data_IF_883951243888
#
_entry.id   IF_883951243888
#
_cell.length_a   1.000
_cell.length_b   1.000
_cell.length_c   1.000
_cell.angle_alpha   90.00
_cell.angle_beta   90.00
_cell.angle_gamma   90.00
#
_symmetry.space_group_name_H-M   'P 1'
#
loop_
_entity.id
_entity.type
_entity.pdbx_description
1 polymer ?
#
# COMPACT_ATOMS: atom_id res chain seq x y z
N UNK A 1 -10.93 -15.81 22.06
CA UNK A 1 -9.77 -16.01 21.03
C UNK A 1 -9.78 -15.35 19.64
N UNK A 2 -8.78 -14.98 19.84
CA UNK A 2 -8.70 -14.07 18.51
C UNK A 2 -8.78 -15.34 17.37
N UNK A 3 -9.53 -14.36 16.23
CA UNK A 3 -10.14 -15.62 15.08
C UNK A 3 -8.23 -15.79 14.37
N UNK A 4 -7.08 -14.55 14.40
CA UNK A 4 -5.83 -14.52 13.56
C UNK A 4 -5.05 -14.82 15.00
N UNK A 5 -4.09 -16.16 14.70
CA UNK A 5 -2.55 -16.32 14.98
C UNK A 5 -1.62 -16.45 14.43
N UNK A 6 -0.67 -15.55 14.10
CA UNK A 6 0.52 -15.57 12.99
C UNK A 6 1.03 -16.76 13.04
N UNK A 7 1.91 -16.92 11.96
CA UNK A 7 2.88 -18.01 11.75
C UNK A 7 4.41 -17.25 11.65
N UNK A 8 4.95 -16.60 12.34
CA UNK A 8 6.25 -15.63 12.25
C UNK A 8 7.18 -16.71 11.92
N UNK A 9 7.11 -18.63 12.48
CA UNK A 9 8.20 -19.29 12.03
C UNK A 9 8.44 -19.52 10.72
N UNK A 10 7.48 -19.22 9.80
CA UNK A 10 7.18 -19.82 8.73
C UNK A 10 7.72 -18.35 7.42
N UNK A 11 7.55 -17.50 8.30
CA UNK A 11 7.70 -15.65 7.50
C UNK A 11 9.28 -15.96 7.77
N UNK A 12 10.12 -16.51 9.05
CA UNK A 12 11.17 -16.21 9.01
C UNK A 12 12.60 -17.39 8.44
N UNK A 13 11.91 -18.62 7.87
CA UNK A 13 11.94 -19.82 7.11
C UNK A 13 12.11 -19.31 5.63
N UNK A 14 10.75 -18.67 5.35
CA UNK A 14 10.97 -17.84 3.98
C UNK A 14 11.86 -16.88 3.75
N UNK A 15 12.11 -16.04 4.37
CA UNK A 15 13.24 -14.83 4.81
C UNK A 15 14.79 -15.85 4.51
N UNK A 16 14.71 -16.21 5.60
CA UNK A 16 15.87 -16.63 6.06
C UNK A 16 16.78 -17.94 5.86
N UNK A 17 16.04 -18.88 5.52
CA UNK A 17 16.31 -20.25 4.94
C UNK A 17 16.12 -20.40 3.44
N UNK A 18 15.04 -20.01 3.21
CA UNK A 18 14.75 -20.22 1.26
C UNK A 18 15.03 -19.15 0.84
N UNK A 19 15.20 -18.17 1.03
CA UNK A 19 15.41 -16.48 0.14
C UNK A 19 17.03 -15.82 1.19
N UNK A 20 17.32 -16.31 1.80
CA UNK A 20 18.52 -16.03 1.93
C UNK A 20 19.32 -14.48 2.25
N UNK A 21 17.85 -13.92 2.71
CA UNK A 21 17.56 -12.40 3.34
C UNK A 21 18.97 -11.91 4.28
N UNK A 22 19.29 -12.31 4.57
CA UNK A 22 20.79 -12.25 5.63
C UNK A 22 21.94 -11.10 5.03
N UNK A 23 22.07 -11.66 3.58
CA UNK A 23 22.90 -11.39 2.83
C UNK A 23 23.03 -9.88 2.47
N UNK A 24 21.49 -9.05 2.40
CA UNK A 24 21.43 -7.70 2.49
C UNK A 24 20.89 -7.15 3.47
N UNK A 25 20.71 -8.08 4.38
CA UNK A 25 20.55 -6.77 5.96
C UNK A 25 22.06 -6.99 6.59
N UNK A 26 21.37 -5.30 7.20
CA UNK A 26 23.30 -5.13 7.91
C UNK A 26 23.99 -4.21 6.86
N UNK A 27 23.38 -4.30 5.87
CA UNK A 27 24.69 -3.69 4.52
C UNK A 27 24.00 -2.93 3.55
N UNK A 28 24.92 -2.38 2.86
CA UNK A 28 24.59 -1.37 2.00
C UNK A 28 23.45 -0.06 2.39
N UNK A 29 22.49 -0.15 1.72
CA UNK A 29 21.37 0.70 2.10
C UNK A 29 20.26 0.18 3.35
N UNK A 30 20.64 -0.99 3.63
CA UNK A 30 20.13 -1.05 4.68
C UNK A 30 20.95 -1.63 6.12
N UNK A 31 21.58 -0.54 6.33
CA UNK A 31 22.92 -0.93 7.29
C UNK A 31 22.81 -0.96 8.41
N UNK A 32 21.44 -0.29 8.90
CA UNK A 32 20.35 0.22 10.19
C UNK A 32 19.68 -0.88 10.22
N UNK A 33 19.05 -2.27 9.65
CA UNK A 33 18.59 -3.43 9.62
C UNK A 33 18.85 -4.75 9.55
N UNK A 34 19.68 -5.08 11.07
CA UNK A 34 20.41 -6.36 10.14
C UNK A 34 19.42 -7.58 10.82
N UNK A 35 19.57 -8.53 10.41
CA UNK A 35 18.56 -9.61 10.83
C UNK A 35 18.12 -9.83 12.02
N UNK A 36 18.32 -9.33 13.09
CA UNK A 36 17.91 -9.74 15.09
C UNK A 36 17.09 -8.21 14.73
N UNK A 37 17.35 -7.18 14.72
CA UNK A 37 16.23 -6.17 13.82
C UNK A 37 15.05 -6.26 12.76
N UNK A 38 15.38 -7.12 12.13
CA UNK A 38 14.38 -7.39 11.14
C UNK A 38 13.07 -8.66 12.15
N UNK A 39 13.61 -9.41 12.61
CA UNK A 39 13.02 -10.53 13.66
C UNK A 39 12.38 -9.35 14.73
N UNK A 40 13.04 -8.70 15.51
CA UNK A 40 11.97 -8.14 16.02
C UNK A 40 11.04 -7.14 15.69
N UNK A 41 11.47 -6.60 14.78
CA UNK A 41 10.20 -5.92 13.71
C UNK A 41 8.95 -6.81 13.48
N UNK A 42 9.52 -8.29 13.15
CA UNK A 42 8.86 -9.15 12.57
C UNK A 42 7.52 -9.54 13.66
N UNK A 43 8.34 -9.89 15.16
CA UNK A 43 7.46 -9.96 16.69
C UNK A 43 6.81 -9.29 16.66
N UNK A 44 7.34 -7.68 16.76
CA UNK A 44 6.59 -6.61 17.03
C UNK A 44 5.37 -6.48 16.72
N UNK A 45 5.23 -6.46 14.92
CA UNK A 45 3.78 -6.63 14.05
C UNK A 45 2.94 -7.80 14.08
N UNK A 46 4.00 -9.13 15.09
CA UNK A 46 2.60 -9.91 15.19
C UNK A 46 1.95 -10.04 16.23
N UNK A 47 2.96 -9.68 17.24
CA UNK A 47 1.79 -9.25 18.73
C UNK A 47 0.78 -8.04 18.47
N UNK A 48 1.34 -7.02 17.59
CA UNK A 48 0.11 -5.93 17.00
C UNK A 48 -1.15 -6.63 16.50
N UNK A 49 -1.09 -7.67 15.52
CA UNK A 49 -1.65 -8.46 14.90
C UNK A 49 -2.39 -9.17 15.14
N UNK A 50 -2.13 -10.46 16.06
CA UNK A 50 -3.15 -10.76 17.23
C UNK A 50 -3.91 -10.15 18.27
N UNK A 51 -3.12 -8.95 18.62
CA UNK A 51 -4.20 -8.31 19.46
C UNK A 51 -4.97 -7.17 19.00
N UNK A 52 -4.44 -6.09 19.10
CA UNK A 52 -5.30 -4.74 18.51
C UNK A 52 -5.67 -4.88 17.27
N UNK A 53 -5.36 -5.90 16.37
CA UNK A 53 -5.64 -5.12 14.75
C UNK A 53 -6.70 -6.75 14.74
N UNK A 54 -6.25 -7.62 15.01
CA UNK A 54 -7.62 -8.69 14.86
C UNK A 54 -8.76 -8.43 16.12
N UNK A 55 -8.57 -8.13 17.07
CA UNK A 55 -9.65 -7.61 18.06
C UNK A 55 -10.86 -6.53 17.29
N UNK A 56 -11.25 -6.06 15.86
CA UNK A 56 -11.66 -5.24 15.34
C UNK A 56 -12.08 -5.99 13.96
N UNK A 57 -11.80 -7.08 13.47
CA UNK A 57 -12.31 -7.71 12.49
C UNK A 57 -13.79 -7.44 12.72
N UNK A 58 -13.87 -8.78 13.21
CA UNK A 58 -15.37 -8.83 13.58
C UNK A 58 -16.50 -7.78 14.01
N UNK A 59 -15.91 -7.34 14.65
CA UNK A 59 -16.99 -6.23 14.76
C UNK A 59 -16.86 -5.40 14.06
N UNK A 60 -15.89 -4.84 13.40
CA UNK A 60 -16.20 -3.67 12.08
C UNK A 60 -16.46 -4.28 10.52
N UNK A 61 -16.68 -5.33 10.47
CA UNK A 61 -17.36 -6.39 9.39
C UNK A 61 -19.06 -6.64 9.58
N UNK A 62 -19.19 -6.70 10.72
CA UNK A 62 -20.65 -6.62 11.46
C UNK A 62 -21.87 -5.47 11.75
N UNK A 63 -20.75 -4.68 11.81
CA UNK A 63 -21.12 -2.75 11.89
C UNK A 63 -20.07 -2.22 10.88
N UNK A 64 -20.72 -2.35 9.77
CA UNK A 64 -20.08 -1.32 8.87
C UNK A 64 -20.39 -0.09 8.85
N UNK A 65 -19.41 0.86 8.16
CA UNK A 65 -19.42 2.06 8.19
C UNK A 65 -20.65 3.07 7.81
N UNK A 66 -20.93 3.75 8.57
CA UNK A 66 -21.83 4.37 8.12
C UNK A 66 -21.88 5.96 7.25
N UNK A 67 -22.94 5.79 6.26
CA UNK A 67 -22.72 7.13 5.55
C UNK A 67 -23.93 7.98 5.81
N UNK A 68 -24.08 9.59 6.12
CA UNK A 68 -25.21 10.18 6.26
C UNK A 68 -25.01 10.73 4.78
N UNK A 69 -26.24 11.08 4.78
CA UNK A 69 -25.99 12.21 3.26
C UNK A 69 -26.38 13.51 3.51
N UNK A 70 -26.91 13.99 4.59
CA UNK A 70 -26.99 15.63 5.20
C UNK A 70 -25.50 15.88 5.35
N UNK A 71 -24.90 15.42 6.32
CA UNK A 71 -23.52 16.65 6.33
C UNK A 71 -22.50 15.35 5.06
N UNK A 72 -22.85 14.51 4.21
CA UNK A 72 -21.86 13.99 3.28
C UNK A 72 -20.91 12.95 4.21
N UNK A 73 -20.93 12.63 5.70
CA UNK A 73 -19.71 12.37 6.64
C UNK A 73 -19.86 10.52 6.28
N UNK A 74 -18.87 9.80 6.76
CA UNK A 74 -18.76 8.47 6.97
C UNK A 74 -18.31 8.42 8.56
N UNK A 75 -19.05 8.09 9.42
CA UNK A 75 -18.83 7.01 10.48
C UNK A 75 -18.35 5.95 10.76
N UNK A 76 -17.24 5.42 11.02
CA UNK A 76 -16.44 4.42 11.38
C UNK A 76 -16.33 3.79 12.37
N UNK A 77 -16.70 2.62 12.86
CA UNK A 77 -16.54 1.47 13.76
C UNK A 77 -15.52 1.88 14.63
N UNK A 78 -15.96 2.32 16.20
CA UNK A 78 -14.80 2.50 16.98
C UNK A 78 -13.76 1.27 17.34
N UNK A 79 -14.79 0.04 17.23
CA UNK A 79 -13.13 -0.70 17.20
C UNK A 79 -12.31 -0.85 16.39
N UNK A 80 -12.55 -0.30 15.00
CA UNK A 80 -11.82 -0.14 13.93
C UNK A 80 -10.77 1.41 14.02
N UNK A 81 -11.34 2.33 14.56
CA UNK A 81 -10.78 3.62 15.07
C UNK A 81 -9.56 3.25 15.82
N UNK A 82 -9.80 2.80 16.81
CA UNK A 82 -8.71 1.62 17.24
C UNK A 82 -7.55 1.07 17.36
N UNK A 83 -8.03 0.03 16.64
CA UNK A 83 -6.74 -0.44 15.86
C UNK A 83 -6.28 -0.06 15.05
N UNK A 84 -6.71 0.77 14.05
CA UNK A 84 -5.90 1.42 13.17
C UNK A 84 -5.43 2.77 14.08
N UNK A 85 -6.11 3.25 15.01
CA UNK A 85 -5.07 4.05 15.97
C UNK A 85 -3.80 3.32 16.18
N UNK A 86 -3.68 2.00 16.91
CA UNK A 86 -2.82 1.41 17.47
C UNK A 86 -1.93 1.02 16.48
N UNK A 87 -2.20 0.30 14.92
CA UNK A 87 -1.34 0.52 13.91
C UNK A 87 -0.01 1.78 13.74
N UNK A 88 -1.01 2.81 13.44
CA UNK A 88 -0.72 4.58 13.04
C UNK A 88 0.29 4.90 14.86
N UNK A 89 0.37 4.60 15.80
CA UNK A 89 0.95 4.92 16.96
C UNK A 89 1.81 4.00 16.94
N UNK A 90 2.19 2.72 16.61
CA UNK A 90 3.31 2.24 16.40
C UNK A 90 4.33 2.46 15.77
N UNK A 91 3.95 3.45 14.55
CA UNK A 91 4.90 3.79 13.96
C UNK A 91 5.05 2.99 12.24
N UNK A 92 4.51 1.62 12.47
CA UNK A 92 4.71 0.98 11.56
C UNK A 92 4.20 1.24 9.68
N UNK A 93 3.54 2.31 9.67
CA UNK A 93 3.12 3.26 8.55
C UNK A 93 4.22 3.37 7.74
N UNK A 94 5.48 4.10 8.60
CA UNK A 94 6.85 5.13 7.99
C UNK A 94 7.45 3.76 7.70
N UNK A 95 7.57 2.53 7.81
CA UNK A 95 7.65 1.91 6.44
C UNK A 95 7.87 1.42 5.01
N UNK A 96 6.47 2.40 5.10
CA UNK A 96 6.22 2.74 3.48
C UNK A 96 6.76 4.28 2.98
N UNK A 97 7.27 5.38 3.82
CA UNK A 97 7.61 6.18 3.57
C UNK A 97 9.51 6.23 3.54
N UNK A 98 9.68 6.85 2.35
CA UNK A 98 11.41 7.40 2.06
C UNK A 98 11.69 8.08 3.54
N UNK A 99 13.10 8.15 3.10
CA UNK A 99 14.02 8.45 4.60
C UNK A 99 13.68 10.21 4.95
N UNK A 100 13.88 10.45 4.00
CA UNK A 100 13.52 11.95 3.20
C UNK A 100 12.23 11.95 3.98
N UNK A 101 11.11 11.60 4.13
CA UNK A 101 9.46 11.37 4.76
C UNK A 101 9.94 11.22 6.46
N UNK A 102 11.28 10.80 6.93
CA UNK A 102 11.22 10.27 7.91
C UNK A 102 11.08 8.98 8.46
N UNK A 103 11.06 8.22 7.37
CA UNK A 103 10.49 6.89 6.96
C UNK A 103 11.65 6.16 7.30
N UNK A 104 11.51 4.85 7.29
CA UNK A 104 12.53 3.54 7.66
C UNK A 104 12.92 3.07 6.57
N UNK A 105 14.13 2.50 6.38
CA UNK A 105 14.93 1.89 5.19
C UNK A 105 14.83 0.50 5.21
N UNK A 106 13.73 -0.12 5.30
CA UNK A 106 13.17 -1.58 5.19
C UNK A 106 13.40 -2.16 3.98
N UNK A 107 14.00 -3.33 3.66
CA UNK A 107 13.91 -4.34 2.36
C UNK A 107 12.76 -4.27 1.93
N UNK A 108 11.96 -4.58 0.66
CA UNK A 108 11.04 -4.94 0.25
C UNK A 108 10.40 -6.42 1.48
N UNK A 109 11.47 -7.21 1.13
CA UNK A 109 10.87 -8.54 1.86
C UNK A 109 10.38 -8.45 2.98
N UNK A 110 11.07 -8.00 4.04
CA UNK A 110 10.70 -7.84 5.46
C UNK A 110 9.28 -6.77 5.39
N UNK A 111 9.24 -5.77 4.36
CA UNK A 111 7.99 -5.38 4.80
C UNK A 111 6.56 -5.72 4.12
N UNK A 112 6.56 -5.99 3.00
CA UNK A 112 5.50 -7.73 2.56
C UNK A 112 5.33 -8.76 3.68
N UNK A 113 6.65 -8.94 4.52
CA UNK A 113 6.05 -9.70 5.78
C UNK A 113 5.47 -9.65 6.35
N UNK A 114 5.65 -8.19 7.03
CA UNK A 114 4.42 -7.12 8.03
C UNK A 114 3.23 -7.40 7.01
N UNK A 115 3.19 -6.85 5.96
CA UNK A 115 1.74 -6.78 5.38
C UNK A 115 1.04 -7.70 5.45
N UNK A 116 1.41 -9.15 5.26
CA UNK A 116 0.84 -10.46 5.32
C UNK A 116 0.44 -10.92 6.78
N UNK A 117 1.41 -10.03 7.59
CA UNK A 117 0.91 -10.47 9.21
C UNK A 117 -0.27 -9.40 9.48
N UNK A 118 -0.55 -8.37 8.91
CA UNK A 118 -1.65 -6.98 9.08
C UNK A 118 -2.73 -7.32 8.22
N UNK A 119 -2.56 -7.76 7.01
CA UNK A 119 -3.78 -8.64 6.16
C UNK A 119 -3.95 -9.86 6.88
N UNK A 120 -3.71 -10.69 7.06
CA UNK A 120 -4.33 -11.94 8.18
C UNK A 120 -5.26 -11.48 9.07
N UNK A 121 -3.89 -10.37 9.91
CA UNK A 121 -5.72 -9.62 11.17
C UNK A 121 -6.49 -8.62 10.66
N UNK A 122 -6.41 -8.09 9.97
CA UNK A 122 -7.30 -7.08 10.02
C UNK A 122 -7.04 -6.43 7.94
N UNK A 123 -7.84 -6.90 7.07
CA UNK A 123 -7.02 -6.02 5.80
C UNK A 123 -7.83 -4.19 5.35
N UNK A 124 -8.85 -4.54 6.42
CA UNK A 124 -9.01 -2.98 6.11
C UNK A 124 -7.99 -2.14 6.92
N UNK A 125 -7.33 -2.26 8.04
CA UNK A 125 -6.41 -1.87 8.72
C UNK A 125 -5.22 -1.56 7.89
N UNK A 126 -4.47 -2.66 6.67
CA UNK A 126 -3.36 -2.77 5.54
C UNK A 126 -4.20 -1.63 4.54
N UNK A 127 -4.94 -1.72 4.07
CA UNK A 127 -5.34 -0.88 3.53
C UNK A 127 -5.91 0.64 3.23
N UNK A 128 -6.47 0.49 4.99
CA UNK A 128 -6.23 1.85 5.38
C UNK A 128 -4.80 2.85 5.33
N UNK A 129 -3.49 1.93 5.78
CA UNK A 129 -2.55 2.47 5.67
C UNK A 129 -1.20 2.44 4.49
N UNK A 130 -1.91 2.54 3.34
CA UNK A 130 -1.52 2.36 2.13
C UNK A 130 -0.67 4.28 1.80
N UNK A 131 -1.69 4.97 2.36
CA UNK A 131 -1.39 6.72 2.23
C UNK A 131 0.42 6.89 2.31
N UNK A 132 0.44 6.12 3.15
CA UNK A 132 2.70 6.63 3.29
C UNK A 132 3.27 5.65 1.70
N UNK A 133 2.43 4.83 1.01
CA UNK A 133 3.07 4.33 -0.27
C UNK A 133 2.48 5.45 -1.32
N UNK A 134 1.58 6.24 -1.18
CA UNK A 134 1.22 6.99 -1.82
C UNK A 134 2.10 8.09 -1.93
N UNK A 135 2.51 8.62 -0.29
CA UNK A 135 3.31 9.60 -0.44
C UNK A 135 4.40 9.32 -1.23
N UNK A 136 4.82 8.27 -0.88
CA UNK A 136 6.32 7.98 -1.34
C UNK A 136 6.27 8.05 -2.81
N UNK A 137 5.11 7.64 -3.52
CA UNK A 137 5.65 7.57 -5.21
C UNK A 137 4.92 9.20 -5.25
N UNK A 138 4.43 9.96 -4.82
CA UNK A 138 4.42 11.71 -4.55
C UNK A 138 5.32 12.32 -4.65
N UNK A 139 6.43 11.24 -3.47
CA UNK A 139 8.13 12.60 -3.15
C UNK A 139 8.86 12.06 -4.38
N UNK A 140 8.78 11.04 -5.00
CA UNK A 140 9.89 10.26 -5.99
C UNK A 140 9.64 10.66 -7.35
N UNK A 141 7.91 10.95 -7.78
CA UNK A 141 7.66 10.74 -8.93
C UNK A 141 7.48 12.38 -9.26
N UNK A 142 6.60 13.51 -8.51
CA UNK A 142 6.43 14.33 -8.34
C UNK A 142 7.13 15.60 -8.44
N UNK A 143 6.65 16.82 -9.08
CA UNK A 143 7.39 18.16 -9.14
C UNK A 143 7.17 18.42 -7.66
N UNK A 144 7.99 19.57 -7.45
CA UNK A 144 8.25 20.40 -5.99
C UNK A 144 7.07 20.68 -5.32
N UNK A 145 6.17 21.42 -5.81
CA UNK A 145 4.58 20.87 -5.36
C UNK A 145 4.28 19.56 -4.41
N UNK A 146 4.03 18.38 -5.43
CA UNK A 146 3.81 17.57 -4.75
C UNK A 146 4.72 16.70 -4.05
N UNK A 147 6.05 17.42 -4.11
CA UNK A 147 6.90 16.17 -2.80
C UNK A 147 6.94 17.14 -1.28
N UNK A 148 6.13 18.79 -1.10
CA UNK A 148 5.72 19.10 0.15
C UNK A 148 4.34 18.60 -0.06
N UNK A 149 3.42 18.40 -0.09
CA UNK A 149 2.09 17.74 -0.37
C UNK A 149 2.49 16.36 0.11
N UNK A 150 3.12 15.43 -0.65
CA UNK A 150 3.70 14.53 0.20
C UNK A 150 4.44 14.44 1.49
N UNK A 151 4.92 15.33 1.78
CA UNK A 151 5.28 15.52 3.13
C UNK A 151 4.28 16.03 4.09
N UNK A 152 3.26 16.79 3.60
CA UNK A 152 1.69 17.05 4.14
C UNK A 152 1.17 15.64 4.42
N UNK A 153 1.27 14.69 3.70
CA UNK A 153 0.21 13.52 3.83
C UNK A 153 0.87 12.88 5.03
N UNK A 154 2.64 12.69 5.10
CA UNK A 154 2.74 11.67 5.96
C UNK A 154 2.55 12.56 7.57
N UNK A 155 3.10 13.93 7.39
CA UNK A 155 2.75 15.01 9.22
C UNK A 155 1.91 14.83 9.65
N UNK A 156 0.67 15.22 8.51
CA UNK A 156 -0.59 15.22 8.72
C UNK A 156 -1.91 13.86 9.15
N UNK A 157 -0.94 12.62 8.97
CA UNK A 157 -1.83 11.63 8.65
C UNK A 157 -2.54 11.77 7.90
N UNK A 158 -2.80 12.56 6.47
CA UNK A 158 -3.63 11.94 5.79
C UNK A 158 -3.92 10.88 4.71
N UNK A 159 -5.08 10.30 4.48
CA UNK A 159 -5.76 9.28 3.93
C UNK A 159 -5.39 9.64 2.00
N UNK A 160 -4.91 8.64 1.54
CA UNK A 160 -4.79 8.67 -0.27
C UNK A 160 -5.76 7.73 -0.43
N UNK A 161 -6.30 8.56 -1.71
CA UNK A 161 -7.31 6.80 -2.49
C UNK A 161 -6.71 6.93 -3.75
N UNK A 162 -6.50 6.00 -4.40
CA UNK A 162 -6.12 6.12 -5.86
C UNK A 162 -7.71 5.28 -6.24
N UNK A 163 -8.22 6.17 -7.39
CA UNK A 163 -9.39 6.20 -8.37
C UNK A 163 -9.07 5.91 -9.51
N UNK A 164 -9.43 4.27 -10.11
CA UNK A 164 -8.90 4.03 -11.33
C UNK A 164 -9.86 3.42 -11.87
N UNK A 165 -10.80 2.61 -11.65
CA UNK A 165 -11.44 1.69 -12.33
C UNK A 165 -12.81 2.67 -13.02
N UNK A 166 -13.70 2.38 -14.11
CA UNK A 166 -14.29 2.91 -14.47
C UNK A 166 -15.51 1.77 -15.18
N UNK A 167 -16.63 2.53 -15.16
CA UNK A 167 -18.10 0.98 -15.27
C UNK A 167 -17.94 0.08 -16.37
N UNK A 168 -16.39 0.36 -17.48
CA UNK A 168 -16.76 -0.51 -18.44
C UNK A 168 -14.91 -0.80 -18.34
N UNK A 169 -13.90 -0.01 -17.69
CA UNK A 169 -12.98 -0.25 -17.82
C UNK A 169 -12.42 -0.76 -16.01
N UNK A 170 -12.64 -2.21 -15.73
CA UNK A 170 -11.79 -2.46 -14.92
C UNK A 170 -10.84 -3.14 -15.00
N UNK A 171 -10.60 -4.51 -15.58
CA UNK A 171 -9.05 -5.20 -15.75
C UNK A 171 -8.25 -4.68 -16.51
N UNK A 172 -9.08 -4.19 -17.88
CA UNK A 172 -8.29 -3.32 -18.96
C UNK A 172 -8.86 -1.81 -17.99
N UNK A 173 -7.47 -1.30 -17.59
CA UNK A 173 -7.26 0.33 -17.50
C UNK A 173 -7.17 0.86 -18.19
N UNK A 174 -6.63 0.12 -19.33
CA UNK A 174 -6.03 1.26 -20.58
C UNK A 174 -7.63 1.62 -21.45
N UNK A 175 -8.89 0.41 -20.78
CA UNK A 175 -9.90 1.17 -21.77
C UNK A 175 -10.44 2.17 -21.08
N UNK A 176 -9.79 2.70 -20.07
CA UNK A 176 -10.36 3.75 -19.54
C UNK A 176 -11.16 5.23 -20.70
N UNK A 177 -11.85 5.84 -20.35
CA UNK A 177 -13.07 6.92 -20.83
C UNK A 177 -12.54 8.49 -20.57
N UNK A 178 -12.08 8.65 -18.99
CA UNK A 178 -11.49 9.62 -18.39
C UNK A 178 -10.59 10.62 -19.34
N UNK A 179 -11.17 11.65 -19.39
CA UNK A 179 -10.46 12.43 -20.00
C UNK A 179 -9.84 13.90 -19.17
N UNK A 180 -8.49 14.57 -19.66
CA UNK A 180 -7.62 15.42 -18.58
C UNK A 180 -7.71 16.59 -19.69
N UNK A 181 -8.37 17.90 -19.72
CA UNK A 181 -8.22 18.35 -20.54
C UNK A 181 -7.34 19.78 -19.55
N UNK A 182 -6.36 20.56 -20.27
CA UNK A 182 -5.73 21.34 -20.13
C UNK A 182 -5.85 22.63 -19.99
N UNK A 183 -6.41 23.50 -19.15
CA UNK A 183 -6.61 24.86 -18.80
C UNK A 183 -6.00 25.97 -19.31
N UNK A 184 -6.05 27.28 -19.59
CA UNK A 184 -5.14 28.94 -19.94
C UNK A 184 -4.35 28.46 -19.08
N UNK A 185 -4.68 28.02 -17.52
CA UNK A 185 -3.77 28.51 -16.17
C UNK A 185 -3.05 27.76 -16.09
N UNK A 186 -3.26 26.98 -16.20
CA UNK A 186 -1.92 25.09 -16.29
C UNK A 186 -2.70 24.44 -15.32
N UNK A 187 -4.50 24.70 -15.09
CA UNK A 187 -4.99 23.50 -14.40
C UNK A 187 -5.48 22.82 -15.16
N UNK A 188 -6.10 21.47 -14.62
CA UNK A 188 -6.70 20.52 -15.55
C UNK A 188 -8.05 20.00 -15.00
N UNK A 189 -9.35 20.01 -16.33
CA UNK A 189 -10.25 19.76 -16.09
C UNK A 189 -10.35 18.40 -16.59
N UNK A 190 -10.69 17.19 -15.45
CA UNK A 190 -11.06 15.66 -15.97
C UNK A 190 -12.72 15.56 -15.65
N UNK A 191 -12.79 14.94 -16.71
CA UNK A 191 -14.35 14.38 -17.28
C UNK A 191 -14.28 12.84 -17.43
N UNK A 192 -15.41 12.41 -16.70
CA UNK A 192 -15.12 11.01 -16.45
C UNK A 192 -16.30 10.55 -15.46
N UNK A 193 -16.28 9.32 -15.43
CA UNK A 193 -16.72 8.26 -14.29
C UNK A 193 -15.85 7.34 -13.51
N UNK A 194 -15.99 7.71 -12.61
CA UNK A 194 -14.50 6.76 -11.68
C UNK A 194 -15.89 5.80 -10.87
N UNK A 195 -15.60 4.10 -10.97
CA UNK A 195 -16.58 3.38 -9.85
C UNK A 195 -15.35 2.42 -8.95
N UNK A 196 -15.96 2.32 -7.65
CA UNK A 196 -15.28 1.31 -7.03
C UNK A 196 -14.03 2.00 -5.92
N UNK A 197 -13.79 3.32 -5.81
CA UNK A 197 -13.31 3.73 -4.96
C UNK A 197 -13.20 3.45 -3.34
N UNK A 198 -12.54 2.63 -3.01
CA UNK A 198 -12.66 2.40 -0.95
C UNK A 198 -12.25 3.79 -0.79
N UNK A 199 -13.12 4.63 0.54
CA UNK A 199 -12.29 5.75 1.10
C UNK A 199 -12.48 7.21 0.83
N UNK A 200 -13.94 7.42 0.84
CA UNK A 200 -14.41 8.68 0.60
C UNK A 200 -14.43 9.01 2.19
N UNK A 201 -14.45 10.67 2.83
CA UNK A 201 -13.55 11.49 3.45
C UNK A 201 -14.59 10.96 4.75
N UNK A 202 -14.30 11.10 5.66
CA UNK A 202 -14.30 10.41 7.04
C UNK A 202 -14.31 11.03 8.30
N UNK A 203 -15.28 11.27 9.23
CA UNK A 203 -15.58 12.15 10.13
C UNK A 203 -13.76 11.49 11.70
N UNK A 204 -12.91 11.08 10.85
CA UNK A 204 -11.65 10.46 11.53
C UNK A 204 -10.27 11.44 11.58
N UNK A 205 -10.48 11.68 9.93
CA UNK A 205 -9.46 12.10 9.64
C UNK A 205 -9.42 13.46 8.74
N UNK A 206 -7.98 14.37 9.05
CA UNK A 206 -8.76 15.78 9.03
C UNK A 206 -8.94 16.33 7.55
N UNK A 207 -8.41 15.15 6.65
CA UNK A 207 -8.15 15.44 5.16
C UNK A 207 -8.23 14.09 4.61
N UNK A 208 -8.85 14.03 3.06
CA UNK A 208 -8.46 13.06 2.64
C UNK A 208 -8.36 13.95 1.27
N UNK A 209 -6.91 13.03 0.22
CA UNK A 209 -6.59 13.85 -0.96
C UNK A 209 -6.65 12.36 -1.70
N UNK A 210 -7.66 13.23 -3.08
CA UNK A 210 -8.11 11.77 -3.92
C UNK A 210 -7.01 12.15 -5.03
N UNK A 211 -6.04 11.26 -5.33
CA UNK A 211 -5.52 11.01 -6.91
C UNK A 211 -5.87 10.31 -7.82
N UNK A 212 -6.43 11.09 -8.73
CA UNK A 212 -6.68 10.62 -10.16
C UNK A 212 -4.99 10.71 -10.97
N UNK A 213 -4.91 9.66 -11.34
CA UNK A 213 -3.79 9.59 -12.43
C UNK A 213 -4.57 10.06 -13.82
N UNK A 214 -3.92 11.44 -14.17
CA UNK A 214 -4.52 12.13 -15.47
C UNK A 214 -4.16 10.50 -16.73
N UNK A 215 -5.03 10.26 -17.20
CA UNK A 215 -5.18 9.14 -18.54
C UNK A 215 -3.34 9.80 -18.75
N UNK A 216 -2.91 8.57 -19.16
CA UNK A 216 -1.53 8.46 -19.78
C UNK A 216 -2.23 8.53 -21.75
N UNK A 217 -1.69 9.18 -22.35
CA UNK A 217 -1.72 9.78 -23.74
C UNK A 217 -1.60 8.22 -24.24
N UNK A 218 -2.73 7.77 -25.02
CA UNK A 218 -2.29 6.60 -25.67
C UNK A 218 -0.88 6.79 -26.21
N UNK A 219 -0.10 5.99 -25.51
CA UNK A 219 1.11 4.65 -26.01
C UNK A 219 0.48 4.67 -27.32
N UNK A 220 1.22 4.19 -28.65
CA UNK A 220 0.68 3.26 -29.63
C UNK A 220 0.67 2.23 -28.87
N UNK A 221 -0.51 1.35 -29.39
CA UNK A 221 -0.55 0.00 -28.68
C UNK A 221 0.78 -0.59 -29.18
N UNK A 222 1.93 -0.85 -27.71
CA UNK A 222 2.66 -2.20 -28.62
C UNK A 222 2.04 -3.19 -29.35
N UNK A 223 2.35 -3.43 -30.41
CA UNK A 223 2.29 -4.79 -31.05
C UNK A 223 2.51 -5.82 -29.81
N UNK A 224 2.07 -7.20 -29.62
CA UNK A 224 2.11 -7.33 -28.11
C UNK A 224 3.55 -8.39 -27.92
N UNK A 225 3.84 -8.91 -26.71
CA UNK A 225 5.22 -9.41 -26.38
C UNK A 225 6.10 -9.55 -27.32
N UNK A 226 6.88 -9.23 -28.41
CA UNK A 226 7.63 -9.58 -29.01
C UNK A 226 8.30 -11.01 -28.41
N UNK A 227 8.01 -12.14 -28.61
CA UNK A 227 8.45 -13.86 -28.34
C UNK A 227 9.72 -13.53 -27.46
N UNK A 228 10.18 -13.66 -25.64
CA UNK A 228 11.33 -13.64 -25.97
C UNK A 228 12.02 -14.78 -26.20
N UNK A 229 13.09 -14.52 -27.52
CA UNK A 229 14.11 -15.64 -27.58
C UNK A 229 14.70 -16.22 -26.13
N UNK A 230 13.94 -17.69 -25.98
CA UNK A 230 14.60 -18.64 -24.91
C UNK A 230 15.63 -19.37 -25.42
N UNK A 231 17.17 -18.48 -24.44
CA UNK A 231 18.52 -19.26 -24.95
C UNK A 231 17.85 -20.56 -25.25
N UNK A 232 18.43 -21.52 -26.61
CA UNK A 232 18.17 -22.78 -26.13
C UNK A 232 19.99 -23.36 -25.10
N UNK A 233 18.61 -23.93 -24.68
CA UNK A 233 18.93 -25.10 -23.66
C UNK A 233 19.91 -25.99 -24.44
N UNK A 234 21.31 -26.68 -24.70
CA UNK A 234 21.60 -27.37 -25.19
C UNK A 234 21.22 -28.92 -24.75
N UNK A 235 20.64 -29.61 -25.66
CA UNK A 235 20.90 -31.40 -25.01
C UNK A 235 21.74 -31.48 -24.78
N UNK A 236 21.78 -32.38 -23.83
CA UNK A 236 22.65 -33.27 -23.08
C UNK A 236 23.15 -34.69 -24.43
N UNK A 237 23.89 -35.03 -24.34
CA UNK A 237 23.95 -36.42 -25.46
C UNK A 237 22.98 -37.24 -24.89
N UNK A 238 22.68 -38.31 -25.24
CA UNK A 238 22.10 -39.52 -24.88
C UNK A 238 23.02 -40.16 -24.97
N UNK A 239 23.75 -40.95 -23.69
CA UNK A 239 25.16 -41.99 -24.10
C UNK A 239 23.89 -43.57 -24.21
N UNK A 240 24.43 -44.05 -25.17
CA UNK A 240 23.61 -45.29 -25.75
C UNK A 240 24.26 -46.33 -25.00
#
# INVERSE_FOLDING_TARGET
>A
MSHYKSNVRDLEFNLFEVFNRQDVLGTGIYEDVDVDVAKDIIGQVAKLAEGDLAASLIDSDRNPPVYDPETKSVTMPESFKKSYKSYIDAGWGMLDAPVELDGMKVPPSVRWSLAELVCGANPAVHMFSASYAFASLLYFMGNDEQKKLAKHIVDGGWHCTMVLTEPDAGSDVGAGRTKATQNDDGTWNITGVKRSSPRPSRTWSTTSSTSSSPPRGRRPRHEGPQPVHRPEVPRRPRDG
#
